data_IF_161532247784
#
_entry.id   IF_161532247784
#
_cell.length_a   1.000
_cell.length_b   1.000
_cell.length_c   1.000
_cell.angle_alpha   90.00
_cell.angle_beta   90.00
_cell.angle_gamma   90.00
#
_symmetry.space_group_name_H-M   'P 1'
#
loop_
_entity.id
_entity.type
_entity.pdbx_description
1 polymer ?
#
# COMPACT_ATOMS: atom_id res chain seq x y z
N UNK A 1 2.74 -20.23 16.12
CA UNK A 1 1.51 -20.25 15.70
C UNK A 1 1.11 -19.28 14.68
N UNK A 2 1.23 -19.24 13.20
CA UNK A 2 1.09 -18.07 12.50
C UNK A 2 -0.54 -17.48 13.16
N UNK A 3 -0.05 -15.73 13.36
CA UNK A 3 -1.58 -15.75 13.61
C UNK A 3 -2.45 -15.08 12.56
N UNK A 4 -3.49 -14.64 12.43
CA UNK A 4 -4.31 -14.29 11.41
C UNK A 4 -3.84 -12.69 10.93
N UNK A 5 -2.96 -12.15 11.35
CA UNK A 5 -2.33 -10.43 10.70
C UNK A 5 -1.29 -10.94 9.69
N UNK A 6 -0.90 -12.54 10.23
CA UNK A 6 0.73 -12.96 9.37
C UNK A 6 -0.09 -13.04 8.18
N UNK A 7 -1.29 -13.79 7.64
CA UNK A 7 -2.05 -14.11 6.28
C UNK A 7 -1.47 -13.02 5.09
N UNK A 8 -1.20 -13.54 3.97
CA UNK A 8 -1.55 -12.43 3.03
C UNK A 8 -2.91 -11.81 2.69
N UNK A 9 -3.09 -10.85 2.08
CA UNK A 9 -4.18 -10.15 2.30
C UNK A 9 -5.41 -11.20 1.35
N UNK A 10 -4.61 -11.68 0.41
CA UNK A 10 -5.41 -12.65 -0.86
C UNK A 10 -6.14 -13.76 0.08
N UNK A 11 -4.92 -14.32 0.56
CA UNK A 11 -5.70 -15.67 1.66
C UNK A 11 -6.22 -15.38 2.74
N UNK A 12 -6.10 -14.09 3.90
CA UNK A 12 -7.20 -13.46 4.79
C UNK A 12 -8.54 -13.26 4.16
N UNK A 13 -8.66 -12.46 2.72
CA UNK A 13 -9.86 -12.69 1.89
C UNK A 13 -10.33 -13.78 1.52
N UNK A 14 -9.78 -14.60 1.16
CA UNK A 14 -10.36 -16.05 0.87
C UNK A 14 -10.93 -16.85 2.13
N UNK A 15 -10.32 -16.62 3.25
CA UNK A 15 -10.54 -17.57 4.47
C UNK A 15 -12.15 -16.81 4.88
N UNK A 16 -12.08 -15.44 4.44
CA UNK A 16 -13.47 -14.64 5.13
C UNK A 16 -14.39 -15.05 4.38
N UNK A 17 -14.16 -15.46 2.78
CA UNK A 17 -15.45 -15.37 1.76
C UNK A 17 -16.05 -16.76 2.43
N UNK A 18 -14.85 -17.92 2.70
CA UNK A 18 -15.47 -19.75 3.26
C UNK A 18 -15.61 -19.20 4.75
N UNK A 19 -16.15 -18.27 5.34
CA UNK A 19 -16.43 -18.36 6.69
C UNK A 19 -15.51 -19.35 7.68
N UNK A 20 -13.99 -19.10 7.67
CA UNK A 20 -13.21 -19.55 8.28
C UNK A 20 -12.21 -18.80 9.04
N UNK A 21 -12.44 -17.59 8.60
CA UNK A 21 -12.11 -16.57 9.69
C UNK A 21 -12.69 -15.40 9.76
N UNK A 22 -12.75 -14.63 10.85
CA UNK A 22 -13.70 -13.40 10.55
C UNK A 22 -13.19 -12.53 10.21
N UNK A 23 -13.71 -11.23 9.98
CA UNK A 23 -12.88 -9.70 9.88
C UNK A 23 -12.61 -9.54 11.01
N UNK A 24 -13.34 -9.52 11.79
CA UNK A 24 -13.57 -8.81 13.26
C UNK A 24 -12.54 -9.59 14.00
N UNK A 25 -12.26 -11.44 13.80
CA UNK A 25 -10.76 -11.58 14.45
C UNK A 25 -9.50 -11.03 13.77
N UNK A 26 -9.39 -11.25 12.55
CA UNK A 26 -8.52 -10.37 11.89
C UNK A 26 -8.08 -8.50 12.23
N UNK A 27 -8.90 -8.09 12.36
CA UNK A 27 -8.98 -6.97 12.99
C UNK A 27 -8.65 -6.74 14.45
N UNK A 28 -8.85 -7.62 15.14
CA UNK A 28 -8.36 -7.92 16.17
C UNK A 28 -6.54 -8.01 16.47
N UNK A 29 -6.57 -8.84 15.96
CA UNK A 29 -5.01 -9.71 15.23
C UNK A 29 -4.07 -8.75 14.80
N UNK A 30 -4.63 -7.64 13.88
CA UNK A 30 -3.91 -6.15 12.95
C UNK A 30 -3.89 -5.37 14.24
N UNK A 31 -4.99 -5.00 15.26
CA UNK A 31 -4.77 -4.55 16.45
C UNK A 31 -3.82 -4.63 17.88
N UNK A 32 -3.44 -5.43 17.85
CA UNK A 32 -2.64 -6.45 18.82
C UNK A 32 -1.29 -6.15 18.24
N UNK A 33 -1.23 -6.39 17.00
CA UNK A 33 0.07 -6.43 16.35
C UNK A 33 0.49 -5.26 16.35
N UNK A 34 -0.05 -4.00 16.28
CA UNK A 34 0.09 -2.49 16.02
C UNK A 34 0.53 -2.02 17.68
N UNK A 35 -0.55 -2.65 18.42
CA UNK A 35 -0.07 -1.89 20.24
C UNK A 35 1.43 -2.38 20.33
N UNK A 36 1.59 -3.95 20.04
CA UNK A 36 2.76 -4.68 20.42
C UNK A 36 4.50 -4.05 19.44
N UNK A 37 4.00 -3.24 18.25
CA UNK A 37 5.10 -2.80 17.03
C UNK A 37 5.55 -1.32 16.75
N UNK A 38 4.21 -0.72 17.06
CA UNK A 38 3.90 0.54 16.74
C UNK A 38 5.26 1.46 17.38
N UNK A 39 5.10 1.57 18.83
CA UNK A 39 5.87 1.90 20.15
C UNK A 39 7.27 2.04 19.28
N UNK A 40 7.44 0.77 19.31
CA UNK A 40 9.80 1.04 18.10
C UNK A 40 9.04 1.51 17.25
N UNK A 41 8.70 1.62 16.50
CA UNK A 41 8.53 2.19 14.78
C UNK A 41 7.83 3.42 14.47
N UNK A 42 6.77 3.66 14.91
CA UNK A 42 6.10 4.78 14.51
C UNK A 42 5.60 4.86 13.48
N UNK A 43 5.27 3.70 12.68
CA UNK A 43 4.46 3.64 11.71
C UNK A 43 2.88 4.17 11.16
N UNK A 44 2.17 3.58 12.26
CA UNK A 44 0.49 4.37 12.40
C UNK A 44 0.79 5.48 13.23
N UNK A 45 -0.17 6.21 12.27
CA UNK A 45 -0.11 7.81 13.03
C UNK A 45 -1.46 8.37 13.38
N UNK A 46 -2.81 7.89 13.23
CA UNK A 46 -4.01 7.75 13.66
C UNK A 46 -4.96 6.78 13.71
N UNK A 47 -5.79 6.26 14.10
CA UNK A 47 -6.34 5.58 13.71
C UNK A 47 -8.07 5.39 15.05
N UNK A 48 -8.92 5.04 14.29
CA UNK A 48 -9.99 5.09 14.69
C UNK A 48 -10.44 3.41 14.85
N UNK A 49 -10.41 3.34 16.17
CA UNK A 49 -10.45 1.44 16.36
C UNK A 49 -12.00 1.29 16.68
N UNK A 50 -12.90 2.51 16.91
CA UNK A 50 -14.31 2.24 17.55
C UNK A 50 -14.99 1.98 16.10
N UNK A 51 -14.78 2.99 15.00
CA UNK A 51 -15.38 2.91 13.51
C UNK A 51 -14.53 1.39 12.74
N UNK A 52 -13.38 1.17 12.98
CA UNK A 52 -12.99 0.35 12.57
C UNK A 52 -13.40 -1.44 12.93
N UNK A 53 -13.84 -1.61 14.52
CA UNK A 53 -14.17 -2.44 14.53
C UNK A 53 -15.88 -2.73 14.54
N UNK A 54 -16.33 -1.09 14.55
CA UNK A 54 -18.69 -1.36 14.11
C UNK A 54 -17.84 -1.96 12.62
N UNK A 55 -17.30 -1.80 11.13
CA UNK A 55 -16.95 -1.95 10.69
C UNK A 55 -16.68 -3.30 10.24
N UNK A 56 -15.54 -3.78 10.97
CA UNK A 56 -15.42 -5.49 10.93
C UNK A 56 -16.86 -5.87 11.16
N UNK A 57 -17.51 -5.99 12.33
CA UNK A 57 -18.37 -6.38 12.73
C UNK A 57 -19.59 -6.46 11.68
N UNK A 58 -20.09 -5.44 10.93
CA UNK A 58 -20.86 -5.09 9.79
C UNK A 58 -20.19 -6.51 8.34
N UNK A 59 -18.95 -5.84 8.12
CA UNK A 59 -18.92 -6.76 7.36
C UNK A 59 -18.71 -8.40 7.48
N UNK A 60 -18.47 -8.88 8.96
CA UNK A 60 -18.67 -10.03 9.37
C UNK A 60 -20.16 -10.30 9.44
N UNK A 61 -21.59 -9.35 9.44
CA UNK A 61 -22.56 -9.93 9.05
C UNK A 61 -22.91 -10.02 7.96
N UNK A 62 -22.58 -9.14 7.14
CA UNK A 62 -22.60 -9.58 5.60
C UNK A 62 -22.32 -10.60 4.47
N UNK A 63 -21.48 -11.38 5.72
CA UNK A 63 -20.57 -12.44 5.26
C UNK A 63 -21.87 -13.63 5.69
N UNK A 64 -22.31 -13.86 6.85
CA UNK A 64 -23.09 -14.31 7.22
C UNK A 64 -24.57 -14.33 6.31
N UNK A 65 -24.69 -13.11 6.63
CA UNK A 65 -26.13 -13.29 5.61
C UNK A 65 -25.98 -13.62 4.01
N UNK A 66 -24.70 -13.80 3.75
CA UNK A 66 -24.24 -14.72 2.37
C UNK A 66 -24.64 -13.23 1.18
N UNK A 67 -24.23 -12.14 1.68
CA UNK A 67 -24.17 -10.99 0.77
C UNK A 67 -23.30 -10.95 -0.16
N UNK A 68 -23.40 -10.28 -1.69
CA UNK A 68 -22.25 -10.20 -2.52
C UNK A 68 -20.81 -9.44 -1.69
N UNK A 69 -20.26 -9.84 -1.99
CA UNK A 69 -18.78 -9.28 -1.29
C UNK A 69 -17.72 -8.38 -2.35
N UNK A 70 -17.36 -7.42 -1.65
CA UNK A 70 -16.36 -6.63 -2.36
C UNK A 70 -14.76 -7.17 -2.31
N UNK A 71 -14.47 -6.85 -3.43
CA UNK A 71 -13.17 -7.23 -3.49
C UNK A 71 -11.93 -7.25 -2.24
N UNK A 72 -12.35 -6.03 -1.46
CA UNK A 72 -11.24 -6.38 -0.29
C UNK A 72 -12.46 -6.50 0.95
N UNK A 73 -13.64 -7.17 0.91
CA UNK A 73 -14.25 -7.22 1.79
C UNK A 73 -13.58 -7.77 3.05
N UNK A 74 -13.38 -6.62 4.14
CA UNK A 74 -13.56 -7.06 5.66
C UNK A 74 -12.06 -7.10 5.77
N UNK A 75 -11.26 -6.85 5.04
CA UNK A 75 -9.66 -6.82 5.02
C UNK A 75 -9.30 -5.02 6.14
N UNK A 76 -8.65 -5.14 7.16
CA UNK A 76 -8.33 -3.98 7.15
C UNK A 76 -7.11 -3.09 6.49
N UNK A 77 -6.86 -2.21 6.65
CA UNK A 77 -6.18 -1.03 5.81
C UNK A 77 -5.87 -0.15 6.18
N UNK A 78 -4.14 -0.11 5.91
CA UNK A 78 -3.57 1.42 5.81
C UNK A 78 -3.87 2.47 4.98
N UNK A 79 -3.92 3.71 5.41
CA UNK A 79 -3.62 4.49 4.42
C UNK A 79 -2.66 5.67 4.70
N UNK A 80 -2.00 5.91 3.54
CA UNK A 80 -1.17 6.81 4.02
C UNK A 80 -1.40 8.03 4.23
N UNK A 81 -0.98 8.97 5.20
CA UNK A 81 -1.44 9.88 5.58
C UNK A 81 -1.43 11.18 4.40
N UNK A 82 -1.28 10.73 3.31
CA UNK A 82 -1.80 12.30 2.08
C UNK A 82 -3.12 11.51 1.82
N UNK A 83 -3.75 10.79 2.01
CA UNK A 83 -4.77 10.95 0.90
C UNK A 83 -5.75 10.86 2.30
N UNK A 84 -6.93 12.24 1.64
CA UNK A 84 -8.07 12.44 2.31
C UNK A 84 -8.95 10.88 3.07
N UNK A 85 -9.50 11.05 3.88
CA UNK A 85 -10.24 9.67 4.45
C UNK A 85 -11.32 10.35 5.88
N UNK A 86 -12.87 10.18 5.60
CA UNK A 86 -13.77 10.95 5.92
C UNK A 86 -13.91 10.39 7.33
N UNK A 87 -13.98 11.36 8.06
CA UNK A 87 -14.13 11.30 9.63
C UNK A 87 -12.35 10.86 10.36
N UNK A 88 -11.67 10.36 9.78
CA UNK A 88 -9.88 10.01 10.39
C UNK A 88 -9.13 11.18 9.92
N UNK A 89 -8.27 11.62 11.29
CA UNK A 89 -7.66 12.93 11.10
C UNK A 89 -6.61 12.43 10.35
N UNK A 90 -6.35 13.26 8.66
CA UNK A 90 -5.16 13.59 7.44
C UNK A 90 -4.54 14.86 7.74
N UNK A 91 -3.09 14.12 8.28
CA UNK A 91 -2.08 15.87 8.71
C UNK A 91 -1.50 15.99 7.83
N UNK A 92 -1.06 15.23 6.30
CA UNK A 92 -0.30 15.47 5.58
C UNK A 92 1.01 15.22 5.97
N UNK A 93 1.27 15.12 7.24
CA UNK A 93 2.46 15.21 8.22
C UNK A 93 2.75 16.76 8.41
N UNK A 94 1.94 17.78 7.98
CA UNK A 94 2.21 18.33 8.58
C UNK A 94 1.94 19.75 9.37
N UNK A 95 1.96 20.50 10.12
CA UNK A 95 1.81 21.46 11.49
C UNK A 95 0.81 22.14 10.82
N UNK A 96 0.49 22.61 9.15
CA UNK A 96 -0.64 23.14 9.04
C UNK A 96 -1.91 22.74 8.99
N UNK A 97 -1.81 21.43 8.89
CA UNK A 97 -3.07 20.81 9.37
C UNK A 97 -3.21 19.09 10.33
N UNK A 98 -2.52 19.72 11.44
CA UNK A 98 -2.48 18.69 12.75
C UNK A 98 -3.39 18.09 13.20
N UNK A 99 -4.19 18.73 13.36
CA UNK A 99 -5.97 18.39 13.54
C UNK A 99 -7.29 18.80 12.15
N UNK A 100 -6.40 18.65 11.51
CA UNK A 100 -7.32 18.65 9.91
C UNK A 100 -8.64 16.97 9.64
N UNK A 101 -9.17 17.22 9.97
CA UNK A 101 -10.56 15.80 9.41
C UNK A 101 -11.11 16.06 8.76
N UNK A 102 -10.83 14.93 7.18
CA UNK A 102 -11.72 15.27 6.10
C UNK A 102 -13.50 14.79 6.42
N UNK A 103 -14.21 15.88 5.29
CA UNK A 103 -15.10 15.70 5.68
C UNK A 103 -15.21 14.13 4.64
N UNK A 104 -14.90 14.29 3.49
CA UNK A 104 -15.09 13.03 2.45
C UNK A 104 -13.67 12.32 2.44
N UNK A 105 -14.04 10.75 1.91
CA UNK A 105 -12.92 10.15 1.37
C UNK A 105 -12.07 11.01 0.14
N UNK A 106 -10.88 10.59 -0.44
CA UNK A 106 -10.62 11.09 -1.77
C UNK A 106 -11.47 9.77 -3.02
N UNK A 107 -11.33 9.84 -3.98
CA UNK A 107 -12.08 8.78 -4.69
C UNK A 107 -10.91 7.20 -4.66
N UNK A 108 -9.89 7.32 -4.31
CA UNK A 108 -8.96 6.45 -4.26
C UNK A 108 -9.48 5.62 -2.59
N UNK A 109 -10.05 5.86 -1.94
CA UNK A 109 -9.75 5.91 -0.26
C UNK A 109 -11.67 5.87 -0.32
N UNK A 110 -12.81 6.05 -1.62
CA UNK A 110 -14.03 6.07 -1.22
C UNK A 110 -14.17 4.58 -2.07
N UNK A 111 -13.16 3.69 -3.06
CA UNK A 111 -13.09 2.84 -4.03
C UNK A 111 -12.77 1.69 -2.85
N UNK A 112 -12.12 1.68 -2.38
CA UNK A 112 -11.37 1.03 -1.26
C UNK A 112 -12.87 0.39 -0.61
N UNK A 113 -13.07 1.62 0.20
CA UNK A 113 -14.23 1.37 1.57
C UNK A 113 -15.48 0.91 0.52
N UNK A 114 -15.95 1.28 -0.59
CA UNK A 114 -16.67 0.72 -1.48
C UNK A 114 -17.36 -0.99 -1.86
N UNK A 115 -15.61 -1.53 -2.20
CA UNK A 115 -15.16 -2.94 -1.95
C UNK A 115 -15.37 -3.46 -0.44
N UNK A 116 -15.49 -2.73 0.56
CA UNK A 116 -15.91 -3.52 1.72
C UNK A 116 -14.29 -3.54 2.47
N UNK A 117 -13.09 -2.48 2.16
CA UNK A 117 -12.23 -2.58 3.12
C UNK A 117 -12.48 -1.76 4.18
N UNK A 118 -12.26 -2.40 5.27
CA UNK A 118 -12.34 -1.78 6.60
C UNK A 118 -10.87 -0.74 6.86
N UNK A 119 -11.43 0.70 6.67
CA UNK A 119 -10.20 1.26 6.89
C UNK A 119 -9.64 1.35 8.42
N UNK A 120 -8.61 1.36 8.86
CA UNK A 120 -8.03 0.72 10.11
C UNK A 120 -7.22 2.39 10.27
N UNK A 121 -6.44 2.63 9.54
CA UNK A 121 -5.40 3.57 10.36
C UNK A 121 -4.89 4.83 8.99
N UNK A 122 -4.11 5.64 9.96
CA UNK A 122 -3.14 6.53 8.64
C UNK A 122 -2.01 6.30 9.02
N UNK A 123 -1.39 5.74 7.66
CA UNK A 123 0.47 5.69 8.28
C UNK A 123 1.46 6.95 7.68
N UNK A 124 2.25 6.93 8.50
CA UNK A 124 3.03 8.06 8.37
C UNK A 124 3.83 8.13 6.99
N UNK A 125 4.22 9.66 7.12
CA UNK A 125 4.83 10.25 5.96
C UNK A 125 5.59 11.65 5.92
N UNK A 126 6.60 11.53 5.37
CA UNK A 126 7.24 13.20 5.34
C UNK A 126 6.15 14.08 5.04
N UNK A 127 5.90 15.51 5.19
CA UNK A 127 5.64 16.74 4.62
C UNK A 127 5.09 16.89 3.47
N UNK A 128 3.64 16.97 3.27
CA UNK A 128 3.30 17.02 1.78
C UNK A 128 3.91 15.54 1.14
N UNK A 129 4.61 14.39 1.36
CA UNK A 129 5.61 13.52 0.92
C UNK A 129 6.40 13.94 0.35
N UNK A 130 7.01 15.22 0.65
CA UNK A 130 8.24 15.99 0.30
C UNK A 130 9.64 15.39 0.84
N UNK A 131 10.26 14.26 0.42
CA UNK A 131 11.44 13.77 0.97
C UNK A 131 11.57 12.32 1.00
N UNK A 132 12.69 11.54 0.66
CA UNK A 132 13.16 10.61 0.67
C UNK A 132 13.36 9.47 1.96
N UNK A 133 12.53 10.12 2.76
CA UNK A 133 12.41 9.78 3.97
C UNK A 133 11.08 9.71 4.66
N UNK A 134 10.80 9.21 6.22
CA UNK A 134 9.36 9.78 6.85
C UNK A 134 9.53 10.06 8.06
N UNK A 135 9.89 11.52 8.21
CA UNK A 135 10.06 12.29 9.58
C UNK A 135 9.17 13.47 9.20
N UNK A 136 8.56 13.68 10.01
CA UNK A 136 7.75 14.94 9.94
C UNK A 136 7.83 15.82 11.26
N UNK A 137 7.06 16.45 11.57
CA UNK A 137 6.93 17.55 12.76
C UNK A 137 5.60 17.02 13.39
N UNK A 138 4.58 16.86 13.14
CA UNK A 138 2.99 15.85 14.13
C UNK A 138 3.47 15.08 14.39
N UNK A 139 3.82 13.91 14.14
CA UNK A 139 4.76 12.36 14.78
C UNK A 139 6.19 12.35 14.70
N UNK A 140 7.26 12.77 14.30
CA UNK A 140 8.41 12.36 14.07
C UNK A 140 8.68 11.52 13.06
N UNK A 141 9.74 10.35 13.51
CA UNK A 141 10.16 9.67 12.59
C UNK A 141 9.62 8.08 12.57
N UNK A 142 9.43 7.51 11.42
CA UNK A 142 9.44 5.87 11.32
C UNK A 142 10.57 5.14 11.02
N UNK A 143 11.02 4.16 11.86
CA UNK A 143 12.24 3.66 12.21
C UNK A 143 11.53 2.50 10.67
N UNK A 144 13.01 1.83 10.56
CA UNK A 144 12.91 0.27 9.36
C UNK A 144 12.59 -0.88 10.40
N UNK A 145 11.71 -1.39 9.70
CA UNK A 145 11.26 -2.40 10.68
C UNK A 145 12.04 -3.80 10.94
N UNK A 146 13.55 -3.59 10.01
CA UNK A 146 14.67 -4.67 10.51
C UNK A 146 15.80 -3.82 11.45
N UNK A 147 16.01 -2.23 11.62
CA UNK A 147 16.44 -1.87 12.39
C UNK A 147 15.30 -0.68 12.73
N UNK A 148 15.10 -0.40 13.99
CA UNK A 148 14.14 0.95 14.03
C UNK A 148 15.24 2.30 14.21
N UNK A 149 16.49 2.10 14.09
CA UNK A 149 16.94 3.47 14.58
C UNK A 149 17.76 3.93 13.02
N UNK A 150 17.16 3.26 12.08
CA UNK A 150 17.47 3.23 10.83
C UNK A 150 16.58 4.28 9.77
N UNK A 151 16.61 4.45 8.71
CA UNK A 151 15.78 4.88 7.80
C UNK A 151 14.88 3.67 7.14
N UNK A 152 13.31 4.30 7.33
CA UNK A 152 12.76 3.40 6.03
C UNK A 152 12.41 3.89 4.66
N UNK A 153 12.70 4.56 4.90
CA UNK A 153 12.98 5.87 3.32
C UNK A 153 11.47 6.57 3.73
N UNK A 154 11.63 6.82 1.74
CA UNK A 154 9.86 6.99 1.87
C UNK A 154 9.58 7.80 0.45
N UNK A 155 8.81 8.81 0.49
CA UNK A 155 7.64 9.11 1.14
C UNK A 155 6.88 8.10 1.65
N UNK A 156 6.19 6.81 1.28
CA UNK A 156 5.40 5.98 1.83
C UNK A 156 6.16 5.09 2.87
N UNK A 157 6.98 5.54 3.69
CA UNK A 157 7.58 4.69 4.27
C UNK A 157 7.03 4.18 5.91
N UNK A 158 6.30 5.12 6.30
CA UNK A 158 5.02 4.28 7.19
C UNK A 158 4.06 3.13 7.02
N UNK A 159 3.85 3.70 5.50
CA UNK A 159 2.82 2.08 5.01
C UNK A 159 3.71 0.82 4.96
N UNK A 160 5.07 1.24 4.20
CA UNK A 160 5.91 -0.11 4.27
C UNK A 160 6.42 -0.75 5.08
N UNK A 161 6.50 0.03 6.23
CA UNK A 161 6.60 -0.61 7.65
C UNK A 161 5.29 -1.51 8.38
N UNK A 162 4.21 -0.74 8.12
CA UNK A 162 3.37 -1.21 8.91
C UNK A 162 3.13 -2.63 7.58
N UNK A 163 3.03 -2.92 6.86
CA UNK A 163 2.90 -4.22 6.09
C UNK A 163 4.07 -5.02 6.79
N UNK A 164 5.62 -4.42 6.81
CA UNK A 164 6.60 -5.18 6.95
C UNK A 164 6.46 -6.22 8.12
N UNK A 165 5.73 -5.38 9.61
CA UNK A 165 5.36 -5.69 10.79
C UNK A 165 4.10 -6.72 11.07
N UNK A 166 3.07 -6.64 9.67
CA UNK A 166 2.20 -7.46 9.99
C UNK A 166 1.24 -6.79 10.38
N UNK A 167 1.23 -5.24 10.46
CA UNK A 167 0.30 -4.38 11.34
C UNK A 167 -1.40 -4.14 10.21
N UNK A 168 -0.77 -3.77 9.11
CA UNK A 168 -2.50 -4.27 8.36
C UNK A 168 -1.83 -5.11 7.26
N UNK A 169 -2.85 -5.48 6.81
CA UNK A 169 -2.32 -6.79 5.55
C UNK A 169 -2.34 -5.73 3.97
N UNK A 170 -2.68 -4.50 3.76
CA UNK A 170 -2.63 -4.11 3.15
C UNK A 170 -2.66 -2.37 3.50
N UNK A 171 -1.78 -1.59 2.09
CA UNK A 171 -1.75 -0.45 2.34
C UNK A 171 -1.44 0.19 1.21
N UNK A 172 -1.95 1.92 1.31
CA UNK A 172 -2.15 2.91 0.12
C UNK A 172 -0.68 3.66 0.44
N UNK A 173 -0.26 4.03 -0.72
CA UNK A 173 0.54 5.20 -0.70
C UNK A 173 1.01 5.86 -2.13
N UNK A 174 1.70 6.65 -2.45
CA UNK A 174 2.02 7.19 -3.17
C UNK A 174 3.27 7.54 -3.88
N UNK A 175 3.72 7.52 -5.38
CA UNK A 175 5.00 8.24 -5.54
C UNK A 175 5.18 9.15 -6.85
N UNK A 176 5.87 9.91 -6.86
CA UNK A 176 6.17 10.68 -7.33
C UNK A 176 7.71 10.80 -8.05
N UNK A 177 8.96 10.15 -7.28
CA UNK A 177 10.79 9.64 -7.51
C UNK A 177 10.57 8.41 -6.61
N UNK A 178 9.83 7.63 -6.79
CA UNK A 178 10.48 6.56 -5.85
C UNK A 178 9.66 6.14 -4.74
N UNK A 179 8.70 6.93 -3.90
CA UNK A 179 8.07 6.65 -2.85
C UNK A 179 7.14 5.63 -2.73
N UNK A 180 6.98 4.87 -3.49
CA UNK A 180 6.17 3.75 -3.62
C UNK A 180 7.51 2.55 -3.67
N UNK A 181 8.25 2.72 -4.52
CA UNK A 181 9.08 1.60 -4.83
C UNK A 181 10.47 1.59 -3.74
N UNK A 182 10.65 2.60 -3.31
CA UNK A 182 12.29 3.24 -2.49
C UNK A 182 11.63 2.57 -1.15
N UNK A 183 10.54 2.93 -0.38
CA UNK A 183 10.24 2.38 1.15
C UNK A 183 10.14 0.62 0.96
N UNK A 184 9.57 0.44 -0.26
CA UNK A 184 9.27 -1.49 -0.23
C UNK A 184 10.30 -1.69 -0.10
N UNK A 185 11.15 -1.68 -0.84
CA UNK A 185 12.74 -1.86 -1.24
C UNK A 185 13.57 -1.96 0.37
N UNK A 186 13.42 -1.39 1.03
CA UNK A 186 14.21 -0.67 2.21
C UNK A 186 13.25 -1.26 3.22
N UNK A 187 12.10 -1.91 3.18
CA UNK A 187 11.44 -2.81 4.59
C UNK A 187 10.77 -4.05 4.05
N UNK A 188 11.54 -4.35 2.53
CA UNK A 188 11.14 -5.90 2.59
C UNK A 188 9.73 -6.19 1.87
N UNK A 189 9.19 -5.35 1.52
CA UNK A 189 7.66 -5.25 1.35
C UNK A 189 7.93 -4.77 -0.60
N UNK A 190 6.50 -5.31 -0.66
CA UNK A 190 5.71 -4.60 -2.53
C UNK A 190 5.43 -3.65 -2.53
N UNK A 191 5.38 -2.58 -3.59
CA UNK A 191 5.22 -1.19 -3.89
C UNK A 191 5.29 -1.24 -5.39
N UNK A 192 4.07 -1.09 -6.28
CA UNK A 192 3.86 -0.94 -7.14
C UNK A 192 3.29 0.50 -7.51
N UNK A 193 4.47 0.85 -8.57
CA UNK A 193 3.93 2.87 -9.51
C UNK A 193 3.49 2.27 -10.68
N UNK A 194 1.88 2.25 -10.46
CA UNK A 194 1.22 2.56 -11.64
C UNK A 194 1.64 3.23 -12.48
N UNK A 195 1.18 3.01 -13.93
CA UNK A 195 1.51 4.45 -14.98
C UNK A 195 0.22 5.55 -14.62
N UNK A 196 0.51 6.84 -14.83
CA UNK A 196 -0.07 7.80 -14.28
C UNK A 196 -1.81 7.58 -15.12
N UNK A 197 -2.41 7.91 -13.93
CA UNK A 197 -3.90 8.15 -14.73
C UNK A 197 -4.58 6.63 -14.42
N UNK A 198 -3.78 5.76 -14.25
CA UNK A 198 -3.81 4.44 -13.54
C UNK A 198 -4.97 4.07 -12.57
N UNK A 199 -4.29 4.95 -11.65
CA UNK A 199 -5.26 5.29 -9.95
C UNK A 199 -5.90 7.04 -10.43
N UNK A 200 -6.53 6.93 -10.93
CA UNK A 200 -6.87 8.30 -10.99
C UNK A 200 -6.45 9.45 -9.97
N UNK A 201 -6.03 10.91 -10.02
CA UNK A 201 -5.72 11.38 -9.13
C UNK A 201 -6.73 12.92 -9.11
N UNK A 202 -7.34 13.33 -8.12
CA UNK A 202 -8.68 14.27 -8.31
C UNK A 202 -7.74 15.80 -8.30
N UNK A 203 -6.67 16.08 -7.23
CA UNK A 203 -6.13 16.98 -7.49
C UNK A 203 -4.64 17.13 -8.42
N UNK A 204 -4.93 16.63 -9.50
CA UNK A 204 -3.25 16.83 -10.28
C UNK A 204 -3.43 18.19 -10.79
N UNK A 205 -2.15 18.94 -10.19
CA UNK A 205 -1.92 20.14 -11.04
C UNK A 205 -2.02 20.90 -12.18
N UNK A 206 -2.54 21.94 -12.59
CA UNK A 206 -2.96 22.43 -14.14
C UNK A 206 -1.93 22.08 -15.12
N UNK A 207 -0.28 21.70 -14.14
CA UNK A 207 0.81 22.32 -15.58
C UNK A 207 1.08 20.76 -15.85
N UNK A 208 0.23 19.66 -15.61
CA UNK A 208 -0.14 18.36 -16.67
C UNK A 208 1.16 17.52 -16.11
N UNK A 209 1.82 17.41 -15.47
CA UNK A 209 3.09 16.55 -14.59
C UNK A 209 2.70 15.16 -14.35
N UNK A 210 2.97 14.20 -14.84
CA UNK A 210 2.43 13.16 -14.59
C UNK A 210 3.26 11.71 -14.07
N UNK A 211 4.05 12.78 -13.16
CA UNK A 211 5.38 12.15 -12.16
C UNK A 211 4.37 11.75 -10.67
N UNK A 212 3.68 12.61 -10.22
CA UNK A 212 2.56 11.91 -8.90
C UNK A 212 2.02 10.73 -9.53
N UNK A 213 1.96 9.93 -8.21
CA UNK A 213 1.07 8.97 -8.88
C UNK A 213 0.48 8.28 -7.66
N UNK A 214 -0.99 7.71 -6.74
CA UNK A 214 -1.27 6.96 -5.94
C UNK A 214 -1.20 5.52 -6.45
N UNK A 215 -0.62 4.87 -5.58
CA UNK A 215 -0.98 3.44 -5.84
C UNK A 215 -0.80 1.95 -4.68
N UNK A 216 -0.52 1.06 -4.99
CA UNK A 216 -0.89 0.27 -3.63
C UNK A 216 0.22 -0.51 -3.41
N UNK A 217 0.29 -0.69 -2.03
CA UNK A 217 1.72 -1.41 -1.40
C UNK A 217 1.08 -2.69 -0.97
N UNK A 218 1.73 -4.20 -0.62
CA UNK A 218 1.10 -5.01 0.48
C UNK A 218 2.01 -5.54 0.22
N UNK A 219 2.61 -6.94 1.22
CA UNK A 219 3.59 -7.79 1.40
C UNK A 219 4.10 -9.09 0.77
N UNK A 220 2.95 -8.69 -0.20
CA UNK A 220 3.24 -9.96 -1.78
C UNK A 220 2.91 -9.30 -2.89
N UNK A 221 3.31 -9.67 -4.09
CA UNK A 221 2.60 -8.94 -5.43
C UNK A 221 1.35 -9.15 -5.93
N UNK A 222 0.68 -9.95 -5.40
CA UNK A 222 -0.91 -10.28 -5.42
C UNK A 222 -1.51 -9.57 -4.18
N UNK A 223 -1.13 -9.42 -3.32
CA UNK A 223 -1.47 -8.50 -2.38
C UNK A 223 -2.05 -7.07 -2.63
N UNK A 224 -0.55 -6.34 -3.28
CA UNK A 224 -0.60 -5.00 -4.03
C UNK A 224 -1.03 -5.06 -5.49
N UNK A 225 -1.55 -6.42 -6.19
CA UNK A 225 -2.40 -5.96 -7.57
C UNK A 225 -4.00 -6.18 -6.79
N UNK A 226 -4.38 -7.42 -5.60
CA UNK A 226 -5.37 -6.97 -4.76
C UNK A 226 -5.94 -5.65 -4.97
N UNK A 227 -5.24 -4.57 -4.59
CA UNK A 227 -5.06 -3.06 -3.97
C UNK A 227 -5.01 -2.51 -4.85
N UNK A 228 -5.04 -2.76 -6.02
CA UNK A 228 -4.94 -1.85 -7.39
C UNK A 228 -6.08 -2.18 -8.22
N UNK A 229 -6.52 -3.53 -8.29
CA UNK A 229 -7.56 -3.91 -8.90
C UNK A 229 -8.90 -3.09 -7.83
N UNK A 230 -8.57 -2.38 -6.91
CA UNK A 230 -10.17 -1.62 -6.22
C UNK A 230 -9.65 -0.38 -6.48
N UNK A 231 -8.17 0.46 -6.99
CA UNK A 231 -8.17 1.35 -6.73
C UNK A 231 -8.11 2.43 -8.09
N UNK A 232 -7.92 1.13 -9.07
CA UNK A 232 -7.58 1.52 -10.64
C UNK A 232 -9.37 1.84 -11.43
N UNK A 233 -9.31 3.34 -11.84
CA UNK A 233 -10.22 3.13 -12.32
C UNK A 233 -10.44 4.42 -13.67
N UNK A 234 -11.62 4.71 -14.14
CA UNK A 234 -11.64 5.76 -15.53
C UNK A 234 -12.40 7.06 -14.62
N UNK A 235 -11.57 7.84 -14.90
CA UNK A 235 -11.90 9.42 -14.18
C UNK A 235 -12.08 10.77 -14.97
N UNK A 236 -12.91 11.43 -15.82
CA UNK A 236 -12.92 12.26 -16.37
C UNK A 236 -12.15 13.61 -15.81
N UNK A 237 -12.13 13.40 -14.94
CA UNK A 237 -11.13 14.92 -14.01
C UNK A 237 -9.45 14.34 -14.23
N UNK A 238 -9.22 13.07 -14.47
CA UNK A 238 -7.82 12.87 -14.38
C UNK A 238 -7.59 12.96 -15.93
N UNK A 239 -6.72 14.30 -16.29
CA UNK A 239 -6.34 14.18 -18.04
C UNK A 239 -5.52 12.97 -18.67
N UNK A 240 -4.84 12.38 -17.17
CA UNK A 240 -3.84 10.57 -17.63
C UNK A 240 -4.56 9.80 -17.67
N UNK A 241 -6.10 9.65 -17.18
CA UNK A 241 -6.59 8.44 -16.91
C UNK A 241 -7.44 8.24 -18.64
N UNK A 242 -7.56 7.40 -18.69
CA UNK A 242 -7.63 6.58 -19.76
C UNK A 242 -8.06 5.04 -19.91
N UNK A 243 -9.15 4.36 -20.40
CA UNK A 243 -9.81 2.99 -20.62
C UNK A 243 -8.81 1.87 -20.38
N UNK A 244 -7.40 1.99 -20.55
CA UNK A 244 -6.60 1.14 -20.39
C UNK A 244 -6.23 0.50 -19.00
N UNK A 245 -7.03 1.24 -18.22
CA UNK A 245 -6.63 0.47 -16.71
C UNK A 245 -7.47 -0.47 -16.53
N UNK A 246 -8.57 -0.30 -17.56
CA UNK A 246 -9.76 -1.83 -17.62
C UNK A 246 -9.21 -2.41 -18.02
N UNK A 247 -8.00 -2.65 -19.00
CA UNK A 247 -7.56 -3.87 -19.79
C UNK A 247 -6.58 -4.75 -18.34
N UNK A 248 -6.25 -4.03 -16.83
CA UNK A 248 -5.46 -4.83 -15.97
C UNK A 248 -6.35 -6.28 -16.13
N UNK A 249 -5.08 -7.45 -15.75
CA UNK A 249 -5.68 -8.71 -15.88
C UNK A 249 -6.33 -8.74 -14.16
N UNK A 250 -7.72 -8.95 -14.43
CA UNK A 250 -8.27 -9.27 -12.91
C UNK A 250 -7.91 -10.25 -11.96
N UNK A 251 -6.91 -11.51 -12.71
CA UNK A 251 -6.16 -12.12 -12.08
C UNK A 251 -4.27 -12.50 -12.30
N UNK A 252 -3.27 -12.12 -11.53
CA UNK A 252 -2.24 -12.13 -11.67
C UNK A 252 -2.31 -13.82 -12.24
N UNK A 253 -2.06 -14.42 -12.96
CA UNK A 253 -1.18 -15.75 -14.21
C UNK A 253 -0.36 -15.89 -14.20
N UNK A 254 0.53 -17.17 -15.00
CA UNK A 254 1.57 -17.83 -15.17
C UNK A 254 1.95 -17.55 -16.67
N UNK A 255 2.64 -16.36 -16.89
CA UNK A 255 3.10 -15.97 -18.11
C UNK A 255 4.55 -16.78 -18.97
N UNK A 256 4.49 -17.03 -20.25
CA UNK A 256 5.40 -17.59 -20.43
C UNK A 256 6.81 -16.52 -20.50
N UNK A 257 7.55 -17.00 -19.66
CA UNK A 257 8.87 -15.93 -19.80
C UNK A 257 9.76 -16.08 -20.69
N UNK A 258 9.89 -17.11 -21.48
CA UNK A 258 10.58 -17.39 -22.57
C UNK A 258 9.67 -16.50 -23.72
N UNK A 259 8.71 -15.70 -24.19
CA UNK A 259 8.44 -15.16 -25.24
C UNK A 259 8.53 -13.28 -24.31
N UNK A 260 9.64 -13.20 -23.15
CA UNK A 260 9.85 -11.74 -22.64
C UNK A 260 11.04 -11.48 -22.91
N UNK A 261 11.18 -10.03 -23.50
CA UNK A 261 12.21 -9.50 -23.51
C UNK A 261 12.61 -8.57 -22.28
N UNK A 262 13.85 -9.08 -21.48
CA UNK A 262 14.22 -8.56 -20.37
C UNK A 262 15.24 -7.76 -20.62
N UNK A 263 15.80 -6.38 -20.21
CA UNK A 263 16.85 -5.93 -20.28
C UNK A 263 17.28 -5.84 -18.30
N UNK A 264 18.41 -5.88 -18.16
CA UNK A 264 19.24 -5.52 -16.93
C UNK A 264 19.98 -5.04 -16.83
N UNK A 265 19.71 -4.22 -15.87
CA UNK A 265 20.72 -2.65 -15.39
C UNK A 265 20.63 -2.49 -13.90
N UNK A 266 22.28 -2.46 -13.32
CA UNK A 266 22.19 -2.24 -11.98
C UNK A 266 22.52 -0.49 -12.12
N UNK A 267 22.57 0.06 -13.46
CA UNK A 267 22.94 1.72 -12.60
C UNK A 267 22.24 2.10 -13.57
N UNK A 268 21.97 1.82 -15.00
CA UNK A 268 21.18 2.73 -16.06
C UNK A 268 22.26 3.44 -16.61
N UNK A 269 23.37 3.62 -16.69
CA UNK A 269 25.02 4.18 -17.17
C UNK A 269 24.84 5.06 -16.46
N UNK A 270 23.96 5.59 -15.49
CA UNK A 270 23.63 7.12 -14.91
C UNK A 270 24.15 7.15 -12.91
N UNK A 271 23.25 6.01 -12.92
CA UNK A 271 22.99 6.09 -11.39
C UNK A 271 23.92 5.41 -10.11
N UNK A 272 24.80 6.25 -8.72
CA UNK A 272 25.93 5.74 -8.19
C UNK A 272 24.15 4.61 -7.28
N UNK A 273 25.32 3.61 -7.35
CA UNK A 273 24.80 2.19 -6.64
C UNK A 273 25.64 1.52 -5.96
N UNK A 274 25.62 1.33 -4.55
CA UNK A 274 26.38 0.66 -3.89
C UNK A 274 26.76 -0.58 -4.01
N UNK A 275 28.20 -1.39 -4.00
CA UNK A 275 28.53 -2.24 -4.45
C UNK A 275 28.09 -4.05 -4.30
N UNK A 276 27.63 -3.88 -2.83
CA UNK A 276 26.59 -4.78 -2.54
C UNK A 276 25.42 -5.06 -2.73
N UNK A 277 24.51 -3.87 -3.11
CA UNK A 277 23.25 -4.08 -3.63
C UNK A 277 23.59 -4.23 -4.99
N UNK A 278 24.21 -4.01 -6.19
CA UNK A 278 24.87 -4.18 -7.28
C UNK A 278 24.90 -5.83 -7.56
N UNK A 279 25.75 -6.29 -6.32
CA UNK A 279 26.01 -7.37 -6.38
C UNK A 279 25.20 -8.64 -5.82
N UNK A 280 24.16 -8.19 -4.86
CA UNK A 280 22.88 -8.67 -5.17
C UNK A 280 21.77 -8.63 -6.13
N UNK A 281 21.71 -7.61 -6.26
CA UNK A 281 21.00 -7.63 -8.25
C UNK A 281 21.53 -8.65 -8.96
N UNK A 282 22.56 -8.48 -9.24
CA UNK A 282 23.72 -9.19 -9.92
C UNK A 282 23.44 -10.88 -9.76
N UNK A 283 23.32 -11.00 -8.69
CA UNK A 283 23.04 -12.62 -8.30
C UNK A 283 21.51 -13.12 -8.54
N UNK A 284 20.13 -12.01 -8.08
CA UNK A 284 19.37 -12.43 -8.23
C UNK A 284 18.64 -12.11 -10.02
N UNK A 285 19.42 -11.56 -10.79
CA UNK A 285 18.66 -11.25 -12.05
C UNK A 285 19.87 -13.20 -12.77
N UNK A 286 20.84 -13.04 -12.20
CA UNK A 286 21.63 -14.37 -13.10
C UNK A 286 20.50 -15.37 -12.69
N UNK A 287 20.07 -16.04 -11.18
CA UNK A 287 19.33 -16.77 -10.80
C UNK A 287 18.06 -17.43 -11.03
N UNK A 288 17.28 -16.26 -12.24
CA UNK A 288 16.24 -16.88 -12.93
C UNK A 288 16.10 -16.53 -14.42
N UNK A 289 17.63 -16.44 -14.39
CA UNK A 289 17.96 -15.92 -16.38
C UNK A 289 17.49 -16.77 -17.60
N UNK A 290 17.58 -18.35 -17.02
CA UNK A 290 17.60 -19.55 -17.78
C UNK A 290 15.56 -19.51 -18.18
N UNK A 291 15.07 -18.74 -17.63
CA UNK A 291 13.72 -18.79 -18.11
C UNK A 291 13.36 -17.40 -18.49
N UNK A 292 13.80 -17.64 -19.27
CA UNK A 292 14.01 -16.16 -20.94
C UNK A 292 14.58 -16.58 -21.95
N UNK A 293 13.81 -16.33 -22.94
CA UNK A 293 14.64 -17.07 -24.41
C UNK A 293 15.67 -15.65 -24.38
N UNK A 294 16.85 -16.73 -25.16
CA UNK A 294 17.70 -16.46 -25.79
C UNK A 294 17.20 -15.18 -26.75
N UNK A 295 17.78 -14.37 -26.60
CA UNK A 295 17.71 -13.01 -27.59
C UNK A 295 18.38 -13.04 -29.00
#
# INVERSE_FOLDING_TARGET
MTEPCDLSAVEARRLIGRKKLSPVELLESNLARIAATNPAVNSIVAMDEADARAAAKEAEQAVMRGEDLGLLHGLPIGVKDLQDTAGLKTTYGSLLYKDHVPEADNSAIARVRGEGGVILAKTNTPEFGAGANTVNRVYGATGNPFDPVKTCAGSSGGSAVALALGQVPLATGSDYGGSLRTPAAFCGVAGFRPSPGVVPGETRAALLVPFAVSGPMGRTIEDAHLLLMTQANVDKGDPFSSNDCLSLPSKLGNIDLGSVRAAFSTDLGCAPVDREIAKVFKARAASFRSVFGEA
#
